data_IF_882160397660
#
_entry.id   IF_882160397660
#
_cell.length_a   1.000
_cell.length_b   1.000
_cell.length_c   1.000
_cell.angle_alpha   90.00
_cell.angle_beta   90.00
_cell.angle_gamma   90.00
#
_symmetry.space_group_name_H-M   'P 1'
#
loop_
_entity.id
_entity.type
_entity.pdbx_description
1 polymer ?
#
# COMPACT_ATOMS: atom_id res chain seq x y z
N UNK A 1 0.34 -20.27 12.58
CA UNK A 1 1.02 -18.99 12.55
C UNK A 1 0.12 -17.90 11.98
N UNK A 2 -0.28 -18.07 10.72
CA UNK A 2 -1.15 -17.10 10.07
C UNK A 2 -2.58 -17.19 10.60
N UNK A 3 -2.82 -16.54 11.72
CA UNK A 3 -4.15 -16.54 12.34
C UNK A 3 -4.45 -15.19 12.99
N UNK A 4 -4.83 -14.21 12.15
CA UNK A 4 -5.16 -12.86 12.61
C UNK A 4 -6.47 -12.83 13.39
N UNK A 5 -6.85 -11.64 13.84
CA UNK A 5 -8.08 -11.47 14.60
C UNK A 5 -8.32 -10.00 14.96
N UNK A 6 -7.56 -9.52 15.95
CA UNK A 6 -7.69 -8.13 16.37
C UNK A 6 -7.52 -7.16 15.22
N UNK A 7 -6.26 -6.82 14.92
CA UNK A 7 -5.97 -5.89 13.84
C UNK A 7 -4.99 -6.52 12.84
N UNK A 8 -4.82 -5.86 11.70
CA UNK A 8 -3.93 -6.35 10.66
C UNK A 8 -4.44 -7.67 10.08
N UNK A 9 -4.64 -7.67 8.76
CA UNK A 9 -5.13 -8.86 8.07
C UNK A 9 -3.98 -9.60 7.39
N UNK A 10 -3.93 -10.92 7.59
CA UNK A 10 -2.89 -11.75 7.01
C UNK A 10 -3.38 -12.42 5.73
N UNK A 11 -2.58 -12.33 4.67
CA UNK A 11 -2.94 -12.93 3.40
C UNK A 11 -1.89 -13.94 2.95
N UNK A 12 -2.09 -14.51 1.77
CA UNK A 12 -1.15 -15.50 1.22
C UNK A 12 -1.01 -15.34 -0.28
N UNK A 13 0.12 -15.82 -0.82
CA UNK A 13 0.41 -15.74 -2.26
C UNK A 13 -0.49 -16.66 -3.08
N UNK A 14 -1.33 -17.43 -2.38
CA UNK A 14 -2.24 -18.35 -3.05
C UNK A 14 -2.95 -17.68 -4.22
N UNK A 15 -3.83 -16.73 -3.90
CA UNK A 15 -4.58 -16.02 -4.93
C UNK A 15 -4.91 -14.60 -4.47
N UNK A 16 -4.09 -14.06 -3.58
CA UNK A 16 -4.30 -12.71 -3.06
C UNK A 16 -4.13 -11.67 -4.16
N UNK A 17 -3.29 -11.99 -5.15
CA UNK A 17 -3.04 -11.09 -6.26
C UNK A 17 -3.80 -11.53 -7.51
N UNK A 18 -4.41 -12.71 -7.43
CA UNK A 18 -5.18 -13.24 -8.55
C UNK A 18 -6.66 -12.95 -8.40
N UNK A 19 -7.14 -13.03 -7.15
CA UNK A 19 -8.55 -12.77 -6.87
C UNK A 19 -8.70 -11.84 -5.66
N UNK A 20 -9.55 -10.83 -5.79
CA UNK A 20 -9.77 -9.90 -4.72
C UNK A 20 -9.53 -8.46 -5.13
N UNK A 21 -9.22 -7.60 -4.14
CA UNK A 21 -8.96 -6.17 -4.38
C UNK A 21 -7.64 -5.95 -5.11
N UNK A 22 -6.68 -6.83 -4.87
CA UNK A 22 -5.37 -6.72 -5.51
C UNK A 22 -5.38 -7.40 -6.88
N UNK A 23 -6.43 -8.17 -7.16
CA UNK A 23 -6.55 -8.86 -8.43
C UNK A 23 -6.63 -7.88 -9.59
N UNK A 24 -7.63 -7.01 -9.55
CA UNK A 24 -7.82 -6.01 -10.60
C UNK A 24 -7.51 -4.61 -10.07
N UNK A 25 -6.98 -3.75 -10.96
CA UNK A 25 -6.62 -2.38 -10.61
C UNK A 25 -7.85 -1.51 -10.37
N UNK A 26 -9.01 -2.00 -10.79
CA UNK A 26 -10.26 -1.27 -10.62
C UNK A 26 -10.72 -1.30 -9.16
N UNK A 27 -10.27 -2.31 -8.43
CA UNK A 27 -10.64 -2.45 -7.02
C UNK A 27 -9.68 -1.66 -6.13
N UNK A 28 -8.78 -0.92 -6.75
CA UNK A 28 -7.81 -0.11 -6.02
C UNK A 28 -8.50 0.81 -5.03
N UNK A 29 -9.09 1.89 -5.54
CA UNK A 29 -9.79 2.85 -4.71
C UNK A 29 -11.27 2.48 -4.55
N UNK A 30 -11.66 2.18 -3.32
CA UNK A 30 -13.04 1.80 -3.03
C UNK A 30 -13.48 2.35 -1.67
N UNK A 31 -14.51 3.20 -1.70
CA UNK A 31 -15.03 3.78 -0.47
C UNK A 31 -15.70 2.72 0.42
N UNK A 32 -15.22 2.60 1.65
CA UNK A 32 -15.77 1.62 2.58
C UNK A 32 -16.33 2.31 3.83
N UNK A 33 -16.02 3.60 3.97
CA UNK A 33 -16.50 4.34 5.12
C UNK A 33 -17.22 5.62 4.72
N UNK A 34 -17.50 6.47 5.71
CA UNK A 34 -18.20 7.74 5.49
C UNK A 34 -17.34 8.75 4.74
N UNK A 35 -16.03 8.69 4.97
CA UNK A 35 -15.09 9.60 4.30
C UNK A 35 -13.70 8.99 4.24
N UNK A 36 -13.64 7.66 4.20
CA UNK A 36 -12.36 6.96 4.15
C UNK A 36 -12.34 5.98 2.98
N UNK A 37 -11.40 6.17 2.06
CA UNK A 37 -11.28 5.31 0.90
C UNK A 37 -10.21 4.24 1.13
N UNK A 38 -10.50 3.02 0.67
CA UNK A 38 -9.57 1.91 0.82
C UNK A 38 -8.67 1.75 -0.40
N UNK A 39 -7.39 1.98 -0.21
CA UNK A 39 -6.41 1.86 -1.30
C UNK A 39 -5.65 0.54 -1.22
N UNK A 40 -5.44 -0.08 -2.38
CA UNK A 40 -4.72 -1.34 -2.45
C UNK A 40 -3.48 -1.22 -3.32
N UNK A 41 -2.40 -1.87 -2.89
CA UNK A 41 -1.14 -1.83 -3.63
C UNK A 41 -0.48 -3.20 -3.67
N UNK A 42 0.01 -3.59 -4.83
CA UNK A 42 0.66 -4.88 -5.00
C UNK A 42 1.92 -4.76 -5.86
N UNK A 43 2.96 -5.48 -5.48
CA UNK A 43 4.22 -5.45 -6.22
C UNK A 43 5.01 -6.74 -6.00
N UNK A 44 4.98 -7.61 -7.00
CA UNK A 44 5.70 -8.88 -6.92
C UNK A 44 6.86 -8.92 -7.92
N UNK A 45 7.85 -9.76 -7.63
CA UNK A 45 9.01 -9.89 -8.50
C UNK A 45 8.76 -10.89 -9.62
N UNK A 46 7.51 -11.35 -9.72
CA UNK A 46 7.14 -12.32 -10.75
C UNK A 46 6.38 -11.63 -11.88
N UNK A 47 7.13 -11.04 -12.82
CA UNK A 47 6.52 -10.37 -13.94
C UNK A 47 6.47 -8.86 -13.76
N UNK A 48 5.33 -8.26 -14.07
CA UNK A 48 5.16 -6.83 -13.94
C UNK A 48 3.69 -6.46 -13.74
N UNK A 49 3.45 -5.37 -13.02
CA UNK A 49 2.08 -4.91 -12.76
C UNK A 49 2.05 -3.40 -12.52
N UNK A 50 0.89 -2.79 -12.78
CA UNK A 50 0.70 -1.34 -12.60
C UNK A 50 0.70 -0.93 -11.14
N UNK A 51 0.56 0.36 -10.88
CA UNK A 51 0.54 0.88 -9.52
C UNK A 51 -0.58 1.90 -9.34
N UNK A 52 -1.83 1.43 -9.49
CA UNK A 52 -3.02 2.27 -9.35
C UNK A 52 -3.26 2.70 -7.90
N UNK A 53 -2.47 3.66 -7.43
CA UNK A 53 -2.59 4.16 -6.08
C UNK A 53 -3.24 5.54 -6.04
N UNK A 54 -4.06 5.78 -5.03
CA UNK A 54 -4.74 7.06 -4.89
C UNK A 54 -4.75 7.51 -3.43
N UNK A 55 -4.93 8.82 -3.22
CA UNK A 55 -4.96 9.38 -1.89
C UNK A 55 -5.56 10.78 -1.88
N UNK A 56 -6.90 10.87 -1.84
CA UNK A 56 -7.61 12.14 -1.84
C UNK A 56 -7.42 12.91 -0.53
N UNK A 57 -6.90 14.13 -0.64
CA UNK A 57 -6.66 14.96 0.54
C UNK A 57 -7.99 15.38 1.18
N UNK A 58 -7.95 15.62 2.49
CA UNK A 58 -9.15 16.01 3.20
C UNK A 58 -9.88 14.83 3.80
N UNK A 59 -9.87 13.70 3.10
CA UNK A 59 -10.54 12.50 3.58
C UNK A 59 -9.52 11.47 4.07
N UNK A 60 -9.98 10.57 4.93
CA UNK A 60 -9.12 9.53 5.49
C UNK A 60 -8.66 8.56 4.39
N UNK A 61 -7.43 8.08 4.51
CA UNK A 61 -6.89 7.14 3.54
C UNK A 61 -6.27 5.93 4.22
N UNK A 62 -6.73 4.74 3.85
CA UNK A 62 -6.22 3.50 4.43
C UNK A 62 -5.46 2.68 3.39
N UNK A 63 -4.17 2.91 3.28
CA UNK A 63 -3.34 2.19 2.32
C UNK A 63 -3.21 0.71 2.71
N UNK A 64 -3.29 -0.16 1.71
CA UNK A 64 -3.18 -1.60 1.95
C UNK A 64 -2.20 -2.24 0.96
N UNK A 65 -0.99 -2.49 1.42
CA UNK A 65 0.03 -3.10 0.58
C UNK A 65 0.28 -4.56 0.99
N UNK A 66 0.49 -5.42 0.00
CA UNK A 66 0.74 -6.82 0.25
C UNK A 66 1.54 -7.46 -0.88
N UNK A 67 2.51 -8.29 -0.53
CA UNK A 67 3.35 -8.96 -1.51
C UNK A 67 3.67 -10.38 -1.08
N UNK A 68 4.07 -11.22 -2.05
CA UNK A 68 4.41 -12.62 -1.79
C UNK A 68 5.72 -12.76 -1.01
N UNK A 69 6.76 -12.11 -1.51
CA UNK A 69 8.07 -12.16 -0.85
C UNK A 69 8.92 -10.95 -1.23
N UNK A 70 8.33 -9.77 -1.12
CA UNK A 70 9.02 -8.53 -1.45
C UNK A 70 8.43 -7.34 -0.69
N UNK A 71 9.30 -6.49 -0.15
CA UNK A 71 8.86 -5.32 0.59
C UNK A 71 8.61 -4.14 -0.34
N UNK A 72 7.57 -3.37 -0.03
CA UNK A 72 7.22 -2.21 -0.84
C UNK A 72 7.32 -0.92 -0.02
N UNK A 73 6.29 -0.64 0.77
CA UNK A 73 6.28 0.56 1.59
C UNK A 73 6.45 1.82 0.77
N UNK A 74 6.29 2.97 1.41
CA UNK A 74 6.42 4.25 0.74
C UNK A 74 6.66 5.38 1.74
N UNK A 75 7.52 6.33 1.37
CA UNK A 75 7.84 7.45 2.25
C UNK A 75 7.38 8.77 1.62
N UNK A 76 6.26 9.28 2.09
CA UNK A 76 5.71 10.54 1.57
C UNK A 76 6.12 11.72 2.45
N UNK A 77 6.37 12.85 1.81
CA UNK A 77 6.78 14.05 2.53
C UNK A 77 5.64 14.56 3.42
N UNK A 78 5.84 15.74 4.00
CA UNK A 78 4.82 16.32 4.87
C UNK A 78 4.98 15.88 6.31
N UNK A 79 5.18 14.59 6.52
CA UNK A 79 5.34 14.04 7.86
C UNK A 79 6.29 12.86 7.87
N UNK A 80 6.75 12.48 9.06
CA UNK A 80 7.68 11.36 9.20
C UNK A 80 6.93 10.03 9.12
N UNK A 81 6.24 9.80 8.00
CA UNK A 81 5.49 8.58 7.81
C UNK A 81 6.42 7.37 7.71
N UNK A 82 6.32 6.47 8.67
CA UNK A 82 7.16 5.27 8.69
C UNK A 82 6.32 4.01 8.54
N UNK A 83 6.12 3.58 7.30
CA UNK A 83 5.33 2.39 7.02
C UNK A 83 6.17 1.32 6.34
N UNK A 84 6.27 0.15 6.98
CA UNK A 84 7.05 -0.95 6.44
C UNK A 84 6.63 -2.28 7.08
N UNK A 85 6.12 -3.19 6.27
CA UNK A 85 5.68 -4.50 6.75
C UNK A 85 6.05 -5.60 5.77
N UNK A 86 6.72 -6.63 6.27
CA UNK A 86 7.12 -7.75 5.43
C UNK A 86 5.95 -8.30 4.62
N UNK A 87 6.27 -9.03 3.55
CA UNK A 87 5.25 -9.61 2.67
C UNK A 87 4.49 -10.75 3.34
N UNK A 88 3.28 -11.00 2.87
CA UNK A 88 2.47 -12.07 3.44
C UNK A 88 1.44 -11.55 4.43
N UNK A 89 1.26 -10.24 4.46
CA UNK A 89 0.31 -9.62 5.37
C UNK A 89 0.02 -8.18 4.97
N UNK A 90 -1.23 -7.88 4.64
CA UNK A 90 -1.63 -6.54 4.24
C UNK A 90 -1.55 -5.57 5.41
N UNK A 91 -0.95 -4.41 5.16
CA UNK A 91 -0.81 -3.39 6.19
C UNK A 91 -1.95 -2.38 6.14
N UNK A 92 -2.05 -1.55 7.17
CA UNK A 92 -3.10 -0.54 7.24
C UNK A 92 -2.60 0.74 7.89
N UNK A 93 -2.38 1.77 7.07
CA UNK A 93 -1.90 3.05 7.57
C UNK A 93 -2.90 4.16 7.29
N UNK A 94 -3.05 5.07 8.25
CA UNK A 94 -3.97 6.18 8.10
C UNK A 94 -3.22 7.51 7.95
N UNK A 95 -3.13 7.98 6.71
CA UNK A 95 -2.44 9.24 6.44
C UNK A 95 -3.11 9.99 5.29
N UNK A 96 -3.59 11.20 5.58
CA UNK A 96 -4.24 12.02 4.57
C UNK A 96 -3.47 13.31 4.32
N UNK A 97 -3.45 13.74 3.06
CA UNK A 97 -2.74 14.96 2.69
C UNK A 97 -3.68 16.17 2.75
N UNK A 98 -3.17 17.33 2.34
CA UNK A 98 -3.95 18.55 2.34
C UNK A 98 -3.93 19.21 0.97
N UNK A 99 -3.03 18.75 0.11
CA UNK A 99 -2.90 19.29 -1.24
C UNK A 99 -2.45 18.21 -2.23
N UNK A 100 -2.65 18.48 -3.52
CA UNK A 100 -2.28 17.54 -4.59
C UNK A 100 -0.77 17.42 -4.75
N UNK A 101 -0.33 16.30 -5.31
CA UNK A 101 1.10 16.08 -5.52
C UNK A 101 1.42 14.62 -5.78
N UNK A 102 2.25 14.39 -6.79
CA UNK A 102 2.64 13.03 -7.16
C UNK A 102 4.02 12.68 -6.58
N UNK A 103 4.09 11.56 -5.89
CA UNK A 103 5.35 11.11 -5.29
C UNK A 103 5.48 9.60 -5.36
N UNK A 104 6.63 9.13 -5.82
CA UNK A 104 6.88 7.69 -5.93
C UNK A 104 8.36 7.38 -5.71
N UNK A 105 8.75 7.27 -4.45
CA UNK A 105 10.14 6.98 -4.10
C UNK A 105 10.22 6.22 -2.77
N UNK A 106 11.19 5.32 -2.68
CA UNK A 106 11.39 4.53 -1.47
C UNK A 106 12.71 4.87 -0.80
N UNK A 107 12.69 4.94 0.53
CA UNK A 107 13.89 5.26 1.29
C UNK A 107 13.59 5.29 2.79
N UNK A 108 14.61 5.02 3.60
CA UNK A 108 14.46 5.00 5.05
C UNK A 108 13.29 4.13 5.47
N UNK A 109 13.29 2.88 4.99
CA UNK A 109 12.22 1.93 5.32
C UNK A 109 12.65 1.01 6.46
N UNK A 110 12.91 1.59 7.62
CA UNK A 110 13.32 0.82 8.78
C UNK A 110 14.72 0.27 8.60
N UNK A 111 14.83 -0.78 7.79
CA UNK A 111 16.12 -1.41 7.51
C UNK A 111 16.96 -0.55 6.58
N UNK A 112 16.30 0.28 5.78
CA UNK A 112 16.99 1.14 4.85
C UNK A 112 17.41 0.40 3.59
N UNK A 113 16.51 -0.41 3.05
CA UNK A 113 16.80 -1.18 1.84
C UNK A 113 17.29 -0.26 0.72
N UNK A 114 17.76 -0.87 -0.37
CA UNK A 114 18.24 -0.09 -1.49
C UNK A 114 18.86 -0.96 -2.57
N UNK A 115 18.30 -2.16 -2.76
CA UNK A 115 18.80 -3.09 -3.77
C UNK A 115 17.97 -4.37 -3.78
N UNK A 116 16.67 -4.22 -3.60
CA UNK A 116 15.76 -5.36 -3.59
C UNK A 116 14.32 -4.93 -3.80
N UNK A 117 13.77 -4.22 -2.81
CA UNK A 117 12.40 -3.74 -2.89
C UNK A 117 12.20 -2.84 -4.11
N UNK A 118 11.01 -2.27 -4.23
CA UNK A 118 10.69 -1.39 -5.35
C UNK A 118 10.43 0.03 -4.88
N UNK A 119 10.20 0.94 -5.82
CA UNK A 119 9.94 2.33 -5.49
C UNK A 119 8.44 2.57 -5.28
N UNK A 120 8.10 3.08 -4.10
CA UNK A 120 6.70 3.34 -3.78
C UNK A 120 6.01 4.13 -4.87
N UNK A 121 4.68 4.22 -4.80
CA UNK A 121 3.90 4.95 -5.78
C UNK A 121 2.58 5.43 -5.19
N UNK A 122 2.39 6.75 -5.16
CA UNK A 122 1.18 7.33 -4.62
C UNK A 122 0.78 8.58 -5.40
N UNK A 123 -0.53 8.76 -5.59
CA UNK A 123 -1.04 9.91 -6.33
C UNK A 123 -2.18 10.58 -5.56
N UNK A 124 -2.12 11.91 -5.47
CA UNK A 124 -3.16 12.67 -4.76
C UNK A 124 -4.09 13.35 -5.74
N UNK A 125 -5.39 13.27 -5.48
CA UNK A 125 -6.39 13.87 -6.34
C UNK A 125 -7.18 14.94 -5.57
N UNK A 126 -7.30 16.12 -6.17
CA UNK A 126 -8.04 17.22 -5.54
C UNK A 126 -9.54 16.92 -5.51
#
# INVERSE_FOLDING_TARGET
MVIPAGKLERVDPTTVRQEGPWADPAQAVVQTGPNQYTVYVLAFAFGYQPNPIEVPQGAEIVFKITSPDVIHGFHVEGTNINVEVLPGEVSTVRYTFKRPGEYRIICNQYCGLGHQNMFGTIVVKE
#
